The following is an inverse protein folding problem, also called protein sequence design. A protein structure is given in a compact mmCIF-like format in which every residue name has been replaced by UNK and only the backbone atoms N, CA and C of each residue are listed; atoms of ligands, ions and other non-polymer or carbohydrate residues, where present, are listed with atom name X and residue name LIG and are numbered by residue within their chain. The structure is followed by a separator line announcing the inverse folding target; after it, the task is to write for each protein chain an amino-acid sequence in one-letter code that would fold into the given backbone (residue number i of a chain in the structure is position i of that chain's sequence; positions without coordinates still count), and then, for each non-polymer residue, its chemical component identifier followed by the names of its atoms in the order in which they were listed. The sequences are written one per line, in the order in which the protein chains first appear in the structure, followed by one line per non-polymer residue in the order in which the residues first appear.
data_IF_585228578513
#
_entry.id   IF_585228578513
#
_cell.length_a   1.000
_cell.length_b   1.000
_cell.length_c   1.000
_cell.angle_alpha   90.00
_cell.angle_beta   90.00
_cell.angle_gamma   90.00
#
_symmetry.space_group_name_H-M   'P 1'
#
loop_
_entity.id
_entity.type
_entity.pdbx_description
1 polymer ?
#
# COMPACT_ATOMS: atom_id res chain seq x y z
N UNK A 1 -28.66 4.90 52.10
CA UNK A 1 -28.33 5.06 50.35
C UNK A 1 -26.55 4.81 50.59
N UNK A 2 -26.68 3.65 50.17
CA UNK A 2 -24.93 2.84 49.65
C UNK A 2 -25.13 3.34 47.97
N UNK A 3 -23.67 4.28 48.34
CA UNK A 3 -23.54 4.67 46.61
C UNK A 3 -22.33 3.29 46.13
N UNK A 4 -23.40 3.29 44.99
CA UNK A 4 -22.16 1.92 43.82
C UNK A 4 -21.13 2.61 43.44
N UNK A 5 -20.36 2.14 43.12
CA UNK A 5 -19.27 2.41 43.29
C UNK A 5 -19.38 2.25 41.44
N UNK A 6 -19.56 3.48 40.87
CA UNK A 6 -19.47 3.68 39.06
C UNK A 6 -18.53 2.67 38.18
N UNK A 7 -18.90 1.78 38.05
CA UNK A 7 -17.75 0.63 37.42
C UNK A 7 -17.07 1.50 36.16
N UNK A 8 -15.89 1.64 36.37
CA UNK A 8 -15.10 2.78 34.82
C UNK A 8 -15.67 2.60 33.69
N UNK A 9 -15.92 3.56 33.18
CA UNK A 9 -16.35 3.12 31.82
C UNK A 9 -15.35 2.47 30.60
N UNK A 10 -15.32 1.59 30.43
CA UNK A 10 -14.98 0.75 29.27
C UNK A 10 -14.64 1.51 28.10
N UNK A 11 -13.95 2.30 27.23
CA UNK A 11 -13.75 3.49 26.09
C UNK A 11 -13.41 2.18 25.23
N UNK A 12 -14.01 2.41 24.06
CA UNK A 12 -13.80 1.72 22.59
C UNK A 12 -11.90 1.31 22.34
N UNK A 13 -11.33 2.89 22.91
CA UNK A 13 -10.10 2.63 22.75
C UNK A 13 -9.42 1.76 24.11
N UNK A 14 -9.91 1.19 24.84
CA UNK A 14 -9.70 -0.07 25.64
C UNK A 14 -9.99 -0.97 25.42
N UNK A 15 -10.95 -1.34 24.07
CA UNK A 15 -11.06 -2.40 23.85
C UNK A 15 -10.24 -2.60 22.65
N UNK A 16 -9.37 -1.86 21.90
CA UNK A 16 -8.57 -1.78 20.75
C UNK A 16 -7.31 -2.47 21.21
N UNK A 17 -6.99 -1.32 22.73
CA UNK A 17 -5.48 -1.68 23.65
C UNK A 17 -5.80 -3.32 23.95
N UNK A 18 -6.77 -3.87 24.33
CA UNK A 18 -6.72 -5.65 24.52
C UNK A 18 -6.57 -6.04 23.19
N UNK A 19 -7.15 -5.70 22.33
CA UNK A 19 -7.07 -6.74 21.05
C UNK A 19 -5.35 -6.57 20.35
N UNK A 20 -4.70 -5.21 21.01
CA UNK A 20 -3.12 -5.12 20.72
C UNK A 20 -2.59 -5.38 22.00
N UNK A 21 -2.78 -5.79 22.79
CA UNK A 21 -2.04 -6.49 23.95
C UNK A 21 -1.36 -5.95 25.04
N UNK A 22 -1.78 -4.51 24.30
CA UNK A 22 -0.77 -3.22 25.50
C UNK A 22 -1.56 -2.86 26.64
N UNK A 23 -2.60 -3.21 27.49
CA UNK A 23 -3.26 -3.41 28.60
C UNK A 23 -2.53 -4.04 29.58
N UNK A 24 -2.53 -3.52 30.89
CA UNK A 24 -1.80 -4.05 31.68
C UNK A 24 -2.55 -5.06 32.29
N UNK A 25 -2.60 -6.01 33.46
CA UNK A 25 -3.05 -7.24 34.66
C UNK A 25 -4.15 -6.18 34.75
N UNK A 26 -4.42 -5.57 35.56
CA UNK A 26 -5.72 -4.90 36.20
C UNK A 26 -6.85 -4.87 35.16
N UNK A 27 -6.31 -3.86 34.00
CA UNK A 27 -6.98 -3.16 33.03
C UNK A 27 -7.80 -4.26 32.16
N UNK A 28 -6.87 -5.37 31.80
CA UNK A 28 -7.41 -6.46 31.16
C UNK A 28 -8.32 -7.11 31.90
N UNK A 29 -8.10 -7.30 32.74
CA UNK A 29 -9.41 -8.13 34.08
C UNK A 29 -10.49 -7.47 33.79
N UNK A 30 -10.62 -6.10 33.95
CA UNK A 30 -12.31 -5.48 34.08
C UNK A 30 -12.61 -5.36 32.19
N UNK A 31 -11.62 -5.89 31.15
CA UNK A 31 -12.44 -5.79 30.36
C UNK A 31 -12.61 -7.25 29.59
N UNK A 32 -11.76 -7.75 30.55
CA UNK A 32 -12.40 -9.48 30.12
C UNK A 32 -13.59 -10.21 30.90
N UNK A 33 -13.79 -9.48 31.67
CA UNK A 33 -15.23 -9.22 33.00
C UNK A 33 -16.44 -8.97 32.39
N UNK A 34 -16.69 -7.65 31.23
CA UNK A 34 -17.17 -6.58 30.49
C UNK A 34 -17.56 -7.48 29.45
N UNK A 35 -16.54 -8.34 28.75
CA UNK A 35 -16.64 -9.25 27.33
C UNK A 35 -17.76 -10.31 27.66
N UNK A 36 -17.62 -10.98 29.08
CA UNK A 36 -18.02 -11.98 29.97
C UNK A 36 -19.56 -12.20 30.21
N UNK A 37 -19.88 -10.68 30.38
CA UNK A 37 -21.07 -10.09 30.45
C UNK A 37 -21.77 -9.39 29.11
N UNK A 38 -20.82 -9.47 28.08
CA UNK A 38 -21.44 -9.06 26.37
C UNK A 38 -21.00 -10.09 25.39
N UNK A 39 -22.08 -11.08 25.40
CA UNK A 39 -21.73 -12.22 24.04
C UNK A 39 -21.31 -11.54 22.98
N UNK A 40 -22.06 -10.70 22.70
CA UNK A 40 -21.93 -9.99 21.22
C UNK A 40 -20.86 -8.91 21.23
N UNK A 41 -20.34 -8.27 21.90
CA UNK A 41 -18.65 -7.58 22.33
C UNK A 41 -18.05 -8.49 21.96
N UNK A 42 -18.12 -9.49 23.30
CA UNK A 42 -16.78 -10.41 23.08
C UNK A 42 -16.74 -11.47 21.28
N UNK A 43 -17.76 -11.40 21.00
CA UNK A 43 -17.87 -12.37 19.75
C UNK A 43 -17.18 -11.36 18.15
N UNK A 44 -17.42 -9.66 18.82
CA UNK A 44 -16.90 -8.80 17.91
C UNK A 44 -15.33 -8.83 18.18
N UNK A 45 -14.67 -8.84 19.72
CA UNK A 45 -13.56 -8.78 19.99
C UNK A 45 -12.54 -10.00 19.39
N UNK A 46 -13.16 -11.21 19.41
CA UNK A 46 -13.23 -12.56 19.60
C UNK A 46 -12.43 -12.56 17.49
N UNK A 47 -13.30 -12.01 16.73
CA UNK A 47 -12.76 -11.63 15.39
C UNK A 47 -11.66 -10.96 15.02
N UNK A 48 -11.98 -9.57 16.24
CA UNK A 48 -10.23 -8.96 15.78
C UNK A 48 -9.11 -9.85 16.25
N UNK A 49 -9.55 -10.43 16.90
CA UNK A 49 -8.16 -11.31 17.91
C UNK A 49 -7.51 -11.91 16.15
N UNK A 50 -8.30 -12.81 15.73
CA UNK A 50 -8.36 -13.53 14.82
C UNK A 50 -7.49 -13.18 13.51
N UNK A 51 -8.37 -11.89 13.36
CA UNK A 51 -7.44 -11.10 12.26
C UNK A 51 -5.72 -10.91 12.75
N UNK A 52 -6.00 -10.02 13.77
CA UNK A 52 -4.49 -9.97 14.08
C UNK A 52 -3.33 -10.79 14.25
N UNK A 53 -3.85 -12.32 14.28
CA UNK A 53 -3.39 -13.65 14.84
C UNK A 53 -2.73 -14.15 13.40
N UNK A 54 -3.97 -14.24 12.43
CA UNK A 54 -3.62 -14.58 11.03
C UNK A 54 -2.37 -13.59 10.35
N UNK A 55 -2.37 -11.75 10.17
CA UNK A 55 -1.53 -11.10 10.69
C UNK A 55 -0.08 -11.51 10.52
N UNK A 56 -0.17 -11.79 11.91
CA UNK A 56 1.04 -12.57 12.91
C UNK A 56 1.78 -13.39 11.99
N UNK A 57 0.76 -14.29 11.71
CA UNK A 57 1.43 -15.74 10.72
C UNK A 57 1.99 -15.22 9.62
N UNK A 58 1.44 -14.95 8.89
CA UNK A 58 1.77 -14.09 7.53
C UNK A 58 3.50 -13.71 7.95
N UNK A 59 3.72 -12.86 9.12
CA UNK A 59 4.94 -12.11 9.43
C UNK A 59 5.66 -13.03 9.94
N UNK A 60 5.58 -14.41 10.06
CA UNK A 60 6.67 -15.30 10.78
C UNK A 60 7.43 -15.73 10.20
N UNK A 61 7.27 -15.34 8.22
CA UNK A 61 8.35 -16.04 7.99
C UNK A 61 9.31 -14.98 7.91
N UNK A 62 10.05 -15.11 8.81
CA UNK A 62 11.66 -13.89 8.78
C UNK A 62 12.50 -14.93 8.22
N UNK A 63 12.88 -14.56 6.86
CA UNK A 63 14.25 -14.43 6.67
C UNK A 63 15.62 -14.67 7.31
N UNK A 64 16.09 -14.63 7.78
CA UNK A 64 17.65 -14.76 9.24
C UNK A 64 18.28 -13.80 8.32
N UNK A 65 18.02 -12.66 8.92
CA UNK A 65 18.92 -10.77 9.00
C UNK A 65 20.19 -11.16 8.74
N UNK A 66 20.69 -11.10 7.61
CA UNK A 66 22.23 -11.77 7.27
C UNK A 66 23.30 -11.39 8.14
N UNK A 67 23.94 -12.22 8.48
CA UNK A 67 25.59 -11.90 9.67
C UNK A 67 25.98 -11.13 8.59
N UNK A 68 25.79 -10.00 9.34
CA UNK A 68 26.76 -8.64 8.45
C UNK A 68 26.22 -7.33 8.45
N UNK A 69 24.77 -7.35 9.51
CA UNK A 69 24.71 -6.52 9.31
C UNK A 69 24.47 -5.46 10.80
N UNK A 70 24.63 -6.93 12.00
CA UNK A 70 25.16 -6.38 13.56
C UNK A 70 26.63 -5.84 13.44
N UNK A 71 27.34 -6.61 12.53
CA UNK A 71 28.81 -6.28 12.48
C UNK A 71 28.79 -4.38 12.01
N UNK A 72 27.83 -4.38 11.07
CA UNK A 72 27.98 -2.42 10.33
C UNK A 72 27.58 -1.89 11.40
N UNK A 73 26.68 -2.46 12.13
CA UNK A 73 25.62 -1.42 13.45
C UNK A 73 27.20 -1.09 14.22
N UNK A 74 27.77 -2.34 14.62
CA UNK A 74 28.70 -1.96 15.78
C UNK A 74 29.60 -0.95 15.20
N UNK A 75 30.38 -1.13 14.29
CA UNK A 75 31.00 -0.22 13.83
C UNK A 75 30.68 1.42 13.49
N UNK A 76 29.58 1.39 12.93
CA UNK A 76 28.64 2.71 12.85
C UNK A 76 28.17 3.73 14.74
N UNK A 77 28.46 2.44 15.71
CA UNK A 77 28.80 2.77 16.66
C UNK A 77 29.93 3.32 17.71
N UNK A 78 30.78 3.38 16.74
CA UNK A 78 32.23 3.33 17.43
C UNK A 78 32.56 4.89 17.53
N UNK A 79 32.62 6.11 18.54
CA UNK A 79 32.64 7.21 18.49
C UNK A 79 33.98 7.56 17.87
N UNK A 80 34.34 8.23 17.08
CA UNK A 80 35.32 8.56 16.12
C UNK A 80 35.49 10.15 16.64
N UNK A 81 36.84 10.03 18.17
CA UNK A 81 37.22 11.04 19.00
C UNK A 81 37.62 12.30 18.07
N UNK A 82 36.70 12.82 17.36
CA UNK A 82 37.34 14.12 17.27
C UNK A 82 37.82 15.43 17.47
N UNK A 83 38.79 15.76 17.28
CA UNK A 83 39.30 17.17 18.47
C UNK A 83 38.82 18.38 18.19
N UNK A 84 37.56 17.83 17.78
CA UNK A 84 36.96 19.67 17.69
C UNK A 84 35.69 19.43 19.05
N UNK A 85 35.79 18.84 19.89
CA UNK A 85 35.19 19.74 20.96
C UNK A 85 35.57 20.22 22.15
N UNK A 86 35.52 21.84 21.46
CA UNK A 86 36.14 22.85 22.22
C UNK A 86 34.99 23.76 22.56
N UNK A 87 33.94 23.93 21.92
CA UNK A 87 32.62 24.67 22.25
C UNK A 87 31.67 24.22 21.46
N UNK A 88 30.73 23.93 22.48
CA UNK A 88 29.35 23.88 22.59
C UNK A 88 28.53 23.55 24.24
N UNK A 89 27.86 23.87 24.74
CA UNK A 89 27.66 23.37 25.97
C UNK A 89 25.86 22.03 25.65
N UNK A 90 26.55 21.07 26.74
CA UNK A 90 26.30 19.65 26.74
C UNK A 90 24.72 19.41 26.86
N UNK A 91 24.22 19.63 25.74
CA UNK A 91 22.50 19.29 26.12
C UNK A 91 21.55 18.82 24.71
N UNK A 92 22.18 18.38 23.85
CA UNK A 92 21.53 18.27 22.76
C UNK A 92 21.91 17.36 21.08
N UNK A 93 22.10 16.31 22.11
CA UNK A 93 23.07 15.04 21.31
C UNK A 93 21.24 14.10 20.92
N UNK A 94 20.43 14.06 21.98
CA UNK A 94 19.62 13.05 21.71
C UNK A 94 18.14 13.21 20.93
N UNK A 95 18.28 14.55 20.39
CA UNK A 95 16.89 14.90 19.25
C UNK A 95 17.39 14.59 18.07
N UNK A 96 18.36 14.42 17.41
CA UNK A 96 18.96 14.33 16.21
C UNK A 96 18.89 12.60 15.86
N UNK A 97 18.81 11.86 16.59
CA UNK A 97 18.67 10.32 16.25
C UNK A 97 17.70 10.16 16.12
N UNK A 98 16.51 10.34 16.93
CA UNK A 98 15.32 10.37 17.10
C UNK A 98 14.05 11.04 15.57
N UNK A 99 14.99 12.43 15.14
CA UNK A 99 14.63 12.78 13.84
C UNK A 99 15.13 12.23 12.78
N UNK A 100 16.24 11.65 13.01
CA UNK A 100 16.67 10.64 11.77
C UNK A 100 16.07 9.58 11.29
N UNK A 101 15.68 9.10 12.51
CA UNK A 101 15.20 7.66 12.46
C UNK A 101 13.28 8.24 12.16
N UNK A 102 13.25 8.92 12.54
CA UNK A 102 11.03 9.50 12.20
C UNK A 102 11.43 10.17 10.64
N UNK A 103 12.51 10.98 10.28
CA UNK A 103 12.79 10.68 9.08
C UNK A 103 13.35 9.57 7.75
N UNK A 104 13.81 8.43 8.28
CA UNK A 104 13.73 7.44 8.04
C UNK A 104 13.13 6.04 8.02
N UNK A 105 12.31 6.68 8.28
CA UNK A 105 10.58 6.04 8.43
C UNK A 105 9.70 6.59 8.04
N UNK A 106 9.59 7.53 7.63
CA UNK A 106 8.76 8.87 6.33
C UNK A 106 8.49 8.25 5.26
N UNK A 107 10.44 8.07 5.17
CA UNK A 107 10.98 7.60 3.35
C UNK A 107 10.32 6.35 2.82
N UNK A 108 9.61 5.62 3.35
CA UNK A 108 8.34 4.75 2.76
C UNK A 108 6.82 5.18 2.54
N UNK A 109 7.06 6.09 1.52
CA UNK A 109 5.91 6.59 0.63
C UNK A 109 4.98 5.06 0.34
N UNK A 110 4.03 4.64 1.04
CA UNK A 110 3.26 4.26 0.66
C UNK A 110 2.55 4.19 -0.94
N UNK A 111 2.36 3.15 -1.39
CA UNK A 111 2.07 3.45 -2.84
C UNK A 111 0.57 3.85 -2.90
N UNK A 112 -0.13 4.43 -3.94
CA UNK A 112 -1.56 5.17 -3.22
C UNK A 112 -2.22 4.06 -3.23
N UNK A 113 -3.85 3.93 -2.88
CA UNK A 113 -4.71 3.18 -1.93
C UNK A 113 -5.25 2.57 -3.85
N UNK A 114 -4.90 3.43 -5.10
CA UNK A 114 -5.31 2.66 -6.09
C UNK A 114 -4.43 1.69 -6.43
N UNK A 115 -3.40 1.89 -6.57
CA UNK A 115 -2.44 0.56 -6.85
C UNK A 115 -3.14 -0.50 -6.58
N UNK A 116 -3.66 -0.90 -5.65
CA UNK A 116 -4.18 -1.98 -4.70
C UNK A 116 -4.92 -2.89 -6.39
N UNK A 117 -6.10 -1.56 -6.74
CA UNK A 117 -7.35 -2.00 -7.67
C UNK A 117 -6.46 -2.42 -8.64
N UNK A 118 -5.30 -1.75 -9.53
CA UNK A 118 -4.60 -2.13 -10.75
C UNK A 118 -4.05 -3.43 -10.54
N UNK A 119 -3.51 -3.83 -9.41
CA UNK A 119 -3.07 -4.99 -9.36
C UNK A 119 -4.48 -6.00 -9.05
N UNK A 120 -5.41 -5.49 -8.15
CA UNK A 120 -6.48 -6.70 -8.43
C UNK A 120 -7.67 -6.89 -9.82
N UNK A 121 -7.44 -5.93 -10.89
CA UNK A 121 -8.41 -5.90 -12.04
C UNK A 121 -7.44 -6.07 -13.25
N UNK A 122 -6.01 -6.39 -13.14
CA UNK A 122 -4.96 -6.93 -13.76
C UNK A 122 -5.41 -8.12 -13.94
N UNK A 123 -5.13 -8.95 -12.28
CA UNK A 123 -5.54 -9.97 -12.40
C UNK A 123 -6.68 -10.60 -13.16
N UNK A 124 -7.80 -9.74 -12.65
CA UNK A 124 -8.71 -10.69 -13.23
C UNK A 124 -9.42 -10.17 -14.85
N UNK A 125 -8.43 -9.36 -15.10
CA UNK A 125 -7.89 -9.36 -16.67
C UNK A 125 -7.25 -10.43 -17.72
N UNK A 126 -6.28 -11.07 -16.80
CA UNK A 126 -5.52 -11.77 -17.08
C UNK A 126 -6.19 -13.42 -17.19
N UNK A 127 -7.05 -13.38 -15.78
CA UNK A 127 -8.49 -14.57 -16.06
C UNK A 127 -9.22 -14.45 -17.15
N UNK A 128 -9.91 -13.73 -16.80
CA UNK A 128 -10.40 -12.93 -18.02
C UNK A 128 -9.90 -13.37 -19.57
N UNK A 129 -8.60 -13.03 -20.38
CA UNK A 129 -7.90 -13.43 -21.52
C UNK A 129 -8.02 -15.02 -21.36
N UNK A 130 -7.99 -15.78 -20.51
CA UNK A 130 -7.37 -16.79 -20.21
C UNK A 130 -9.05 -17.75 -20.93
N UNK A 131 -10.00 -16.97 -20.55
CA UNK A 131 -11.60 -17.83 -20.80
C UNK A 131 -12.46 -17.43 -21.98
N UNK A 132 -12.28 -18.62 -22.45
CA UNK A 132 -12.94 -18.61 -24.04
C UNK A 132 -14.42 -18.13 -23.83
N UNK A 133 -15.24 -17.71 -23.17
CA UNK A 133 -16.39 -17.52 -23.16
C UNK A 133 -16.44 -16.03 -22.64
N UNK A 134 -15.50 -15.65 -22.60
CA UNK A 134 -15.59 -14.17 -22.23
C UNK A 134 -15.20 -12.78 -23.80
N UNK A 135 -15.85 -12.42 -24.05
CA UNK A 135 -15.84 -11.29 -24.78
C UNK A 135 -14.56 -10.02 -24.64
N UNK A 136 -14.17 -9.75 -25.57
CA UNK A 136 -12.65 -9.13 -25.14
C UNK A 136 -13.24 -7.84 -25.61
N UNK A 137 -12.67 -7.00 -25.43
CA UNK A 137 -13.09 -5.44 -26.21
C UNK A 137 -12.16 -4.94 -27.22
N UNK A 138 -11.30 -5.02 -27.83
CA UNK A 138 -10.04 -4.32 -28.38
C UNK A 138 -10.40 -2.98 -28.59
N UNK A 139 -11.61 -2.86 -29.51
CA UNK A 139 -12.08 -1.44 -29.65
C UNK A 139 -12.00 -0.11 -29.00
N UNK A 140 -11.28 0.62 -28.63
CA UNK A 140 -11.51 1.89 -27.63
C UNK A 140 -11.80 3.65 -28.77
N UNK A 141 -12.66 3.93 -28.43
CA UNK A 141 -12.75 5.39 -28.90
C UNK A 141 -12.45 6.14 -27.67
N UNK A 142 -11.05 6.40 -27.39
CA UNK A 142 -10.88 7.91 -26.40
C UNK A 142 -11.78 8.69 -26.41
N UNK A 143 -12.65 9.59 -27.15
CA UNK A 143 -13.23 10.47 -26.80
C UNK A 143 -14.27 10.20 -26.58
N UNK A 144 -15.37 9.10 -26.88
CA UNK A 144 -16.39 8.19 -26.41
C UNK A 144 -16.33 8.04 -24.46
N UNK A 145 -14.98 7.56 -24.05
CA UNK A 145 -14.42 7.32 -22.91
C UNK A 145 -14.51 8.39 -22.09
N UNK A 146 -13.90 9.81 -22.58
CA UNK A 146 -13.33 10.90 -21.88
C UNK A 146 -15.09 11.24 -21.75
N UNK A 147 -15.84 11.52 -22.63
CA UNK A 147 -17.10 11.83 -22.51
C UNK A 147 -17.81 11.30 -21.41
N UNK A 148 -17.84 10.08 -21.51
CA UNK A 148 -19.01 9.46 -20.62
C UNK A 148 -18.47 9.11 -18.72
N UNK A 149 -16.52 9.45 -18.29
CA UNK A 149 -16.19 9.18 -17.58
C UNK A 149 -15.09 9.67 -17.14
N UNK A 150 -14.75 11.48 -17.60
CA UNK A 150 -14.03 12.51 -17.52
C UNK A 150 -12.39 10.97 -17.50
N UNK A 151 -12.31 10.39 -18.03
CA UNK A 151 -11.01 9.46 -18.01
C UNK A 151 -10.66 9.81 -19.09
N UNK A 152 -9.15 10.25 -19.07
CA UNK A 152 -8.50 10.16 -20.46
C UNK A 152 -7.51 9.28 -20.41
N UNK A 153 -7.03 8.36 -21.47
CA UNK A 153 -5.81 7.72 -21.39
C UNK A 153 -4.91 7.92 -22.26
N UNK A 154 -3.76 7.14 -21.49
CA UNK A 154 -2.01 7.88 -22.60
C UNK A 154 -2.39 7.19 -23.36
N UNK A 155 -1.83 7.82 -24.90
CA UNK A 155 -1.45 7.60 -26.17
C UNK A 155 -0.32 6.15 -25.68
N UNK A 156 -0.87 5.57 -26.83
CA UNK A 156 0.17 3.79 -26.98
C UNK A 156 1.11 4.27 -27.98
N UNK A 157 2.29 3.31 -27.24
CA UNK A 157 3.45 2.93 -28.80
C UNK A 157 2.54 2.45 -29.37
N UNK A 158 2.88 2.39 -30.83
CA UNK A 158 2.51 1.61 -32.03
C UNK A 158 3.04 0.30 -31.72
N UNK A 159 3.91 -0.27 -31.41
CA UNK A 159 4.14 -1.50 -31.28
C UNK A 159 3.07 -2.25 -29.80
N UNK A 160 1.94 -1.51 -29.66
CA UNK A 160 1.02 -1.85 -28.47
C UNK A 160 -0.46 -2.19 -29.43
N UNK A 161 -1.05 -3.47 -28.59
CA UNK A 161 -2.18 -3.56 -29.46
C UNK A 161 -3.24 -4.02 -28.13
N UNK A 162 -4.21 -2.99 -27.64
CA UNK A 162 -5.26 -2.79 -26.88
C UNK A 162 -5.62 -4.54 -27.41
N UNK A 163 -6.17 -5.43 -26.34
CA UNK A 163 -6.65 -6.71 -26.38
C UNK A 163 -8.39 -6.52 -25.93
N UNK A 164 -8.00 -5.23 -24.70
CA UNK A 164 -9.92 -5.58 -23.48
C UNK A 164 -9.46 -4.00 -22.95
N UNK A 165 -10.71 -3.60 -22.96
CA UNK A 165 -10.95 -2.54 -22.40
C UNK A 165 -12.13 -2.76 -21.05
N UNK A 166 -12.54 -2.17 -19.96
CA UNK A 166 -13.55 -2.27 -18.90
C UNK A 166 -13.13 -1.54 -17.84
N UNK A 167 -14.66 -1.35 -17.45
CA UNK A 167 -14.48 -0.31 -16.15
C UNK A 167 -14.76 -1.02 -14.89
N UNK A 168 -14.22 -0.48 -13.78
CA UNK A 168 -13.99 -1.25 -12.42
C UNK A 168 -14.30 -0.47 -11.73
N UNK A 169 -15.24 -0.61 -10.77
CA UNK A 169 -15.60 0.17 -9.39
C UNK A 169 -14.51 0.23 -8.25
N UNK A 170 -14.06 1.42 -8.11
CA UNK A 170 -13.16 2.01 -6.95
C UNK A 170 -14.00 2.75 -6.01
N UNK A 171 -13.84 3.21 -4.79
CA UNK A 171 -14.26 3.56 -3.58
C UNK A 171 -15.06 5.09 -4.07
N UNK A 172 -14.50 5.96 -4.31
CA UNK A 172 -15.14 7.17 -5.40
C UNK A 172 -15.36 7.31 -6.69
N UNK A 173 -14.71 6.44 -7.52
CA UNK A 173 -14.72 7.05 -9.05
C UNK A 173 -14.59 5.53 -9.78
N UNK A 174 -15.36 5.67 -11.12
CA UNK A 174 -14.74 4.69 -11.79
C UNK A 174 -13.73 4.78 -12.17
N UNK A 175 -12.74 3.45 -12.79
CA UNK A 175 -11.85 3.48 -13.10
C UNK A 175 -11.67 2.89 -14.33
N UNK A 176 -11.07 3.00 -15.69
CA UNK A 176 -10.88 2.51 -16.71
C UNK A 176 -9.43 1.58 -16.39
N UNK A 177 -9.48 0.01 -16.87
CA UNK A 177 -8.78 -0.95 -17.43
C UNK A 177 -8.45 -1.17 -18.87
N UNK A 178 -7.06 -0.76 -19.22
CA UNK A 178 -7.01 -1.17 -20.57
C UNK A 178 -5.94 -2.53 -20.56
N UNK A 179 -6.30 -3.28 -20.90
CA UNK A 179 -5.58 -4.64 -21.46
C UNK A 179 -4.83 -4.38 -22.33
N UNK A 180 -3.29 -4.34 -22.29
CA UNK A 180 -2.49 -4.55 -24.01
C UNK A 180 -1.62 -5.54 -23.86
N UNK A 181 -1.40 -5.69 -24.72
CA UNK A 181 -0.33 -6.68 -25.46
C UNK A 181 0.91 -6.08 -26.50
N UNK A 182 2.26 -5.93 -26.35
CA UNK A 182 3.45 -5.35 -26.51
C UNK A 182 3.92 -6.94 -28.06
N UNK A 183 4.20 -5.88 -29.00
CA UNK A 183 4.84 -7.14 -30.40
C UNK A 183 5.70 -7.71 -29.54
N UNK A 184 6.38 -7.69 -28.25
CA UNK A 184 7.17 -8.90 -28.19
C UNK A 184 6.14 -9.68 -26.38
N UNK A 185 5.05 -9.85 -26.89
CA UNK A 185 4.28 -10.84 -26.16
C UNK A 185 4.27 -10.35 -24.81
N UNK A 186 4.76 -9.13 -24.07
CA UNK A 186 4.27 -8.45 -22.62
C UNK A 186 2.74 -8.54 -22.92
N UNK A 187 2.05 -9.16 -21.85
CA UNK A 187 0.40 -8.73 -21.13
C UNK A 187 0.65 -7.71 -20.72
N UNK A 188 -0.01 -6.49 -20.20
CA UNK A 188 0.13 -5.54 -19.39
C UNK A 188 -1.21 -4.73 -19.12
N UNK A 189 -1.75 -4.12 -18.15
CA UNK A 189 -2.76 -3.52 -17.95
C UNK A 189 -2.22 -1.66 -17.64
N UNK A 190 -2.98 -0.91 -18.25
CA UNK A 190 -3.08 0.61 -17.95
C UNK A 190 -4.49 0.77 -17.45
N UNK A 191 -4.39 0.91 -15.95
CA UNK A 191 -5.47 1.53 -14.86
C UNK A 191 -5.23 2.84 -14.88
N UNK A 192 -6.59 3.57 -15.08
CA UNK A 192 -6.32 4.68 -15.01
C UNK A 192 -7.84 5.25 -14.37
N UNK A 193 -7.57 6.58 -13.53
CA UNK A 193 -8.52 6.78 -12.55
C UNK A 193 -8.58 8.28 -12.40
N UNK A 194 -9.57 9.07 -12.50
CA UNK A 194 -10.06 10.74 -12.73
C UNK A 194 -9.95 10.98 -10.91
N UNK A 195 -8.87 10.26 -10.67
CA UNK A 195 -8.45 11.37 -9.23
C UNK A 195 -6.94 11.82 -9.11
N UNK A 196 -6.89 12.80 -7.90
CA UNK A 196 -6.03 13.40 -7.73
C UNK A 196 -5.37 12.97 -6.54
N UNK A 197 -4.47 11.83 -6.88
CA UNK A 197 -3.79 11.41 -5.91
C UNK A 197 -2.29 11.98 -5.31
N UNK A 198 -2.46 11.28 -4.29
CA UNK A 198 -0.51 11.67 -3.84
C UNK A 198 0.57 10.73 -4.80
N UNK A 199 0.04 10.66 -5.74
CA UNK A 199 1.32 9.70 -6.95
C UNK A 199 2.11 10.90 -7.06
N UNK A 200 3.36 10.29 -7.62
CA UNK A 200 4.22 11.30 -7.98
C UNK A 200 4.23 11.71 -9.66
N UNK A 201 4.57 12.49 -10.04
CA UNK A 201 4.43 13.06 -11.61
C UNK A 201 5.30 12.20 -12.56
N UNK A 202 6.39 11.63 -11.93
CA UNK A 202 6.97 10.62 -12.99
C UNK A 202 6.92 9.55 -11.57
N UNK A 203 6.76 8.81 -12.77
CA UNK A 203 6.75 7.26 -12.48
C UNK A 203 7.40 6.61 -11.77
N UNK A 204 7.01 5.98 -10.62
CA UNK A 204 7.52 5.27 -9.55
C UNK A 204 7.24 3.61 -9.59
N UNK A 205 8.15 2.55 -9.51
CA UNK A 205 7.43 0.91 -9.50
C UNK A 205 8.05 0.45 -8.17
N UNK A 206 6.64 -0.33 -8.04
CA UNK A 206 6.90 -1.19 -6.58
C UNK A 206 6.67 -2.73 -7.19
N UNK A 207 7.16 -3.23 -5.99
CA UNK A 207 6.26 -5.02 -6.76
C UNK A 207 5.67 -5.05 -5.81
N UNK A 208 4.60 -5.83 -5.91
CA UNK A 208 3.21 -5.69 -5.28
C UNK A 208 2.70 -7.47 -5.60
N UNK A 209 3.13 -8.03 -4.46
CA UNK A 209 3.01 -9.18 -4.77
C UNK A 209 3.59 -10.14 -6.05
N UNK A 210 3.64 -10.69 -6.95
CA UNK A 210 3.94 -11.34 -8.35
C UNK A 210 4.00 -10.10 -9.25
N UNK A 211 3.35 -9.03 -9.48
CA UNK A 211 3.38 -7.93 -10.50
C UNK A 211 3.87 -6.77 -10.02
N UNK A 212 4.77 -6.44 -11.23
CA UNK A 212 5.21 -5.03 -10.59
C UNK A 212 4.33 -4.02 -11.29
N UNK A 213 4.06 -2.54 -10.84
CA UNK A 213 3.79 -1.74 -10.82
C UNK A 213 4.34 -0.48 -10.82
N UNK A 214 4.50 0.27 -11.96
CA UNK A 214 4.40 1.73 -11.90
C UNK A 214 3.23 2.09 -12.22
N UNK A 215 3.46 3.65 -11.37
CA UNK A 215 2.13 4.34 -10.87
C UNK A 215 2.58 5.66 -10.65
N UNK A 216 1.39 7.00 -11.55
CA UNK A 216 1.70 7.62 -11.66
C UNK A 216 0.74 8.99 -11.52
N UNK A 217 1.01 10.41 -11.89
CA UNK A 217 -0.16 11.70 -11.65
C UNK A 217 0.16 11.97 -13.22
N UNK A 218 -1.02 12.70 -13.76
CA UNK A 218 -0.87 13.79 -14.60
C UNK A 218 -2.23 14.41 -14.63
N UNK A 219 -1.92 15.92 -14.38
CA UNK A 219 -2.93 16.17 -14.00
C UNK A 219 -4.02 16.18 -12.53
N UNK A 220 -5.26 16.12 -12.78
CA UNK A 220 -6.36 15.33 -12.30
C UNK A 220 -6.46 13.89 -12.43
N UNK A 221 -5.22 13.08 -13.18
CA UNK A 221 -5.85 11.49 -13.41
C UNK A 221 -4.38 11.35 -12.93
N UNK A 222 -4.38 9.77 -12.56
CA UNK A 222 -3.93 8.71 -11.76
C UNK A 222 -3.66 7.25 -12.57
N UNK A 223 -2.55 6.80 -12.64
CA UNK A 223 -2.21 5.84 -13.84
C UNK A 223 -1.53 5.15 -13.04
N UNK A 224 -1.81 3.71 -13.35
CA UNK A 224 -1.08 2.48 -13.17
C UNK A 224 -0.93 1.59 -14.08
N UNK A 225 0.60 1.14 -14.14
CA UNK A 225 1.08 -0.02 -15.68
C UNK A 225 1.38 -0.99 -14.70
N UNK A 226 1.15 -2.10 -15.06
CA UNK A 226 1.29 -3.46 -14.24
C UNK A 226 1.63 -4.43 -15.23
N UNK A 227 2.21 -5.23 -14.89
CA UNK A 227 3.00 -6.46 -15.58
C UNK A 227 4.20 -7.08 -15.03
N UNK A 228 4.16 -7.99 -15.15
CA UNK A 228 5.02 -9.40 -14.95
C UNK A 228 6.32 -8.96 -14.74
N UNK A 229 6.97 -8.03 -15.09
CA UNK A 229 8.09 -7.41 -15.72
C UNK A 229 9.00 -7.00 -14.63
N UNK A 230 10.41 -6.43 -13.97
CA UNK A 230 10.83 -6.15 -12.99
C UNK A 230 10.53 -4.64 -12.88
N UNK A 231 10.57 -4.19 -11.94
CA UNK A 231 9.81 -2.76 -11.47
C UNK A 231 10.57 -1.87 -12.53
N UNK A 232 12.07 -1.57 -12.35
CA UNK A 232 12.81 -1.25 -12.85
C UNK A 232 12.48 -0.93 -14.61
N UNK A 233 12.15 -2.08 -15.18
CA UNK A 233 11.46 -1.33 -16.82
C UNK A 233 10.43 -1.29 -16.86
N UNK A 234 9.29 -1.54 -15.18
CA UNK A 234 7.72 -1.28 -15.77
C UNK A 234 7.92 0.33 -15.49
N UNK A 235 9.18 1.10 -14.44
CA UNK A 235 9.23 2.20 -14.85
C UNK A 235 9.58 2.68 -15.83
N UNK A 236 10.52 2.54 -16.42
CA UNK A 236 11.25 3.42 -17.67
C UNK A 236 9.78 3.27 -18.86
N UNK A 237 9.11 1.82 -18.96
CA UNK A 237 8.24 2.24 -19.69
C UNK A 237 6.88 3.01 -19.69
N UNK A 238 6.41 3.12 -17.99
CA UNK A 238 5.55 4.41 -17.66
C UNK A 238 6.29 5.27 -18.06
N UNK A 239 7.58 5.70 -17.99
CA UNK A 239 8.20 6.84 -18.42
C UNK A 239 8.04 7.40 -19.68
N UNK A 240 8.03 6.13 -20.73
CA UNK A 240 7.73 6.72 -21.95
C UNK A 240 5.90 6.99 -22.19
N UNK A 241 5.39 6.43 -21.37
CA UNK A 241 3.42 6.69 -21.35
C UNK A 241 3.32 8.14 -20.68
N UNK A 242 3.66 8.45 -19.97
CA UNK A 242 4.06 9.35 -18.76
C UNK A 242 4.00 11.13 -19.79
N UNK A 243 4.80 10.95 -20.80
CA UNK A 243 4.99 11.81 -21.87
C UNK A 243 4.43 12.14 -23.38
N UNK A 244 3.72 11.23 -23.19
CA UNK A 244 2.55 11.33 -24.34
C UNK A 244 1.08 12.06 -23.98
#
# INVERSE_FOLDING_TARGET
MTDRPTDPEITDLEIDAYIDGELDVERRFVVETRLSRQPELAARVMGDLSVRSALRMLTQDRRPVPAGLADRAERLAQPQKSRWRRLMPAGLATSGLAAALAVWMVGFERPPAYVSYAVASHRIAMLRADMNSQIEAPRFDAREVALNTRIAMPQLPDDWHVTDVQLFPTDKAPALLMAVRTDTGHRMTIFAVHEKTAAPEHPDAVREGEQSVAYWRRGDMSYALTGDQEPGTMDATAEALART
#
